data_IF_110645331821
#
_entry.id   IF_110645331821
#
_cell.length_a   1.000
_cell.length_b   1.000
_cell.length_c   1.000
_cell.angle_alpha   90.00
_cell.angle_beta   90.00
_cell.angle_gamma   90.00
#
_symmetry.space_group_name_H-M   'P 1'
#
loop_
_entity.id
_entity.type
_entity.pdbx_description
1 polymer ?
#
# COMPACT_ATOMS: atom_id res chain seq x y z
N UNK A 1 -7.31 -5.34 12.21
CA UNK A 1 -6.57 -6.21 11.77
C UNK A 1 -5.49 -5.82 10.99
N UNK A 2 -4.06 -6.81 10.99
CA UNK A 2 -2.84 -6.65 10.36
C UNK A 2 -2.65 -7.52 9.28
N UNK A 3 -2.35 -7.21 8.49
CA UNK A 3 -1.79 -8.06 7.44
C UNK A 3 0.27 -7.61 7.25
N UNK A 4 0.57 -9.03 7.26
CA UNK A 4 2.15 -8.88 7.39
C UNK A 4 2.92 -10.52 6.91
N UNK A 5 3.81 -10.20 6.99
CA UNK A 5 4.66 -11.71 6.41
C UNK A 5 4.58 -12.76 7.11
N UNK A 6 4.62 -14.00 6.84
CA UNK A 6 4.27 -14.99 7.70
C UNK A 6 6.29 -15.64 8.38
N UNK A 7 6.40 -14.99 10.17
CA UNK A 7 7.46 -15.21 10.26
C UNK A 7 7.74 -14.54 11.75
N UNK A 8 8.22 -14.24 12.72
CA UNK A 8 8.78 -13.47 13.74
C UNK A 8 9.29 -12.60 13.39
N UNK A 9 8.88 -10.77 13.95
CA UNK A 9 9.91 -10.10 14.49
C UNK A 9 9.63 -9.66 16.35
N UNK A 10 8.25 -9.16 16.63
CA UNK A 10 7.49 -9.02 17.86
C UNK A 10 6.25 -9.90 17.69
N UNK A 11 5.78 -10.24 19.17
CA UNK A 11 4.21 -10.62 18.87
C UNK A 11 3.72 -9.30 18.79
N UNK A 12 2.81 -9.95 17.90
CA UNK A 12 1.21 -8.36 17.38
C UNK A 12 0.77 -8.12 19.02
N UNK A 13 0.16 -6.92 19.18
CA UNK A 13 -0.77 -6.41 20.86
C UNK A 13 -1.43 -7.33 20.73
N UNK A 14 -1.67 -8.48 22.07
CA UNK A 14 -2.72 -8.65 21.98
C UNK A 14 -3.99 -8.47 21.74
N UNK A 15 -4.50 -7.64 21.41
CA UNK A 15 -5.93 -6.74 20.77
C UNK A 15 -5.82 -7.02 19.11
N UNK A 16 -4.58 -7.29 18.61
CA UNK A 16 -4.35 -7.17 17.15
C UNK A 16 -4.73 -8.84 16.75
N UNK A 17 -5.57 -8.80 15.58
CA UNK A 17 -5.95 -9.85 14.49
C UNK A 17 -4.82 -9.88 13.68
N UNK A 18 -3.92 -10.73 13.48
CA UNK A 18 -3.07 -10.74 12.28
C UNK A 18 -3.06 -11.77 11.02
N UNK A 19 -3.56 -11.50 10.12
CA UNK A 19 -3.12 -12.35 8.91
C UNK A 19 -2.25 -12.46 7.79
N UNK A 20 -1.52 -13.47 7.80
CA UNK A 20 -0.64 -13.80 7.34
C UNK A 20 -0.69 -13.57 5.97
N UNK A 21 0.16 -12.13 5.48
CA UNK A 21 -0.26 -12.01 3.76
C UNK A 21 1.18 -11.60 3.18
N UNK A 22 1.51 -11.78 2.48
CA UNK A 22 2.70 -11.68 1.15
C UNK A 22 2.21 -11.44 -0.04
N UNK A 23 2.17 -9.67 0.04
CA UNK A 23 2.45 -8.86 -1.40
C UNK A 23 2.64 -9.39 -2.25
N UNK A 24 3.77 -10.03 -2.49
CA UNK A 24 4.44 -10.55 -4.05
C UNK A 24 3.66 -11.76 -4.11
N UNK A 25 2.52 -12.99 -3.45
CA UNK A 25 1.98 -13.45 -4.30
C UNK A 25 0.19 -13.16 -4.35
N UNK A 26 -0.04 -13.47 -5.57
CA UNK A 26 -1.34 -13.13 -5.66
C UNK A 26 -2.73 -13.71 -4.66
N UNK A 27 -1.99 -15.54 -4.37
CA UNK A 27 -2.83 -16.47 -4.08
C UNK A 27 -2.42 -15.78 -2.29
N UNK A 28 -1.32 -15.17 -1.96
CA UNK A 28 -0.86 -14.98 -0.73
C UNK A 28 -2.10 -14.04 -0.06
N UNK A 29 -2.41 -12.90 -1.10
CA UNK A 29 -3.17 -11.64 -1.20
C UNK A 29 -4.25 -12.27 -0.83
N UNK A 30 -5.20 -12.93 -1.70
CA UNK A 30 -6.44 -13.12 -2.01
C UNK A 30 -7.08 -13.76 -1.12
N UNK A 31 -6.21 -15.07 -0.62
CA UNK A 31 -5.96 -15.76 0.92
C UNK A 31 -6.69 -15.00 1.92
N UNK A 32 -5.85 -13.88 2.15
CA UNK A 32 -5.80 -13.17 3.52
C UNK A 32 -6.78 -12.26 3.39
N UNK A 33 -7.42 -11.54 2.33
CA UNK A 33 -8.69 -10.99 2.15
C UNK A 33 -9.76 -11.83 2.08
N UNK A 34 -10.25 -13.23 1.90
CA UNK A 34 -10.86 -14.21 2.27
C UNK A 34 -10.85 -14.26 3.54
N UNK A 35 -10.17 -14.36 4.06
CA UNK A 35 -9.82 -14.40 5.87
C UNK A 35 -11.07 -13.37 6.39
N UNK A 36 -10.78 -12.23 5.87
CA UNK A 36 -11.02 -10.89 6.30
C UNK A 36 -12.71 -10.96 6.01
N UNK A 37 -13.30 -11.19 5.10
CA UNK A 37 -14.10 -11.70 4.59
C UNK A 37 -15.31 -12.54 5.67
N UNK A 38 -14.69 -13.75 5.81
CA UNK A 38 -15.04 -14.76 6.64
C UNK A 38 -15.22 -14.51 7.55
N UNK A 39 -14.48 -13.43 8.04
CA UNK A 39 -14.45 -13.26 9.62
C UNK A 39 -15.98 -11.76 9.76
N UNK A 40 -16.35 -11.76 8.63
CA UNK A 40 -17.44 -10.87 8.42
C UNK A 40 -17.12 -9.13 8.02
N UNK A 41 -16.31 -9.43 7.88
CA UNK A 41 -15.67 -7.58 7.70
C UNK A 41 -16.11 -7.19 6.12
N UNK A 42 -17.02 -7.32 5.60
CA UNK A 42 -16.94 -6.91 3.98
C UNK A 42 -17.51 -5.44 3.77
N UNK A 43 -17.32 -4.47 5.14
CA UNK A 43 -17.10 -3.04 4.73
C UNK A 43 -16.19 -2.27 5.63
N UNK A 44 -14.66 -1.71 5.17
CA UNK A 44 -13.65 -1.43 5.82
C UNK A 44 -13.67 0.07 5.88
N UNK A 45 -13.44 0.90 6.77
CA UNK A 45 -13.78 2.54 7.30
C UNK A 45 -12.04 2.78 6.45
N UNK A 46 -11.00 1.89 6.73
CA UNK A 46 -9.58 2.51 6.72
C UNK A 46 -8.94 1.54 6.07
N UNK A 47 -8.27 1.57 5.17
CA UNK A 47 -6.96 0.79 4.74
C UNK A 47 -5.74 1.67 4.97
N UNK A 48 -4.62 1.07 6.18
CA UNK A 48 -3.42 1.72 6.19
C UNK A 48 -2.01 0.69 5.03
N UNK A 49 -1.86 1.01 4.04
CA UNK A 49 -1.21 0.32 3.38
C UNK A 49 0.40 0.83 3.70
N UNK A 50 1.15 0.06 4.84
CA UNK A 50 2.24 0.07 4.90
C UNK A 50 3.29 -0.29 4.22
N UNK A 51 2.72 -1.30 3.88
CA UNK A 51 3.82 -2.52 3.39
C UNK A 51 4.45 -2.31 2.05
N UNK A 52 5.62 -2.09 1.99
CA UNK A 52 6.43 -2.08 0.83
C UNK A 52 8.04 -2.82 0.57
N UNK A 53 8.59 -2.65 -0.38
CA UNK A 53 9.83 -2.70 -0.35
C UNK A 53 10.84 -1.78 -0.17
N UNK A 54 11.73 -1.95 1.09
CA UNK A 54 12.73 -0.75 1.06
C UNK A 54 14.29 -1.51 1.16
N UNK A 55 15.09 -1.11 0.51
CA UNK A 55 16.59 -1.29 1.08
C UNK A 55 17.78 -0.48 1.06
N UNK A 56 18.71 -0.12 1.63
CA UNK A 56 19.89 1.03 1.88
C UNK A 56 20.91 -0.31 1.07
N UNK A 57 20.75 -0.96 -0.04
CA UNK A 57 21.75 -1.43 -0.69
C UNK A 57 21.50 -0.60 -1.68
N UNK A 58 22.70 -0.46 -2.89
CA UNK A 58 23.22 0.18 -3.83
C UNK A 58 22.30 -0.53 -4.94
N UNK A 59 22.53 -1.71 -5.06
CA UNK A 59 21.55 -2.73 -6.11
C UNK A 59 19.92 -2.33 -6.65
N UNK A 60 19.69 -1.89 -7.64
CA UNK A 60 18.49 -2.40 -8.00
C UNK A 60 17.75 -4.12 -7.76
N UNK A 61 16.70 -3.58 -7.24
CA UNK A 61 15.77 -4.72 -7.10
C UNK A 61 14.57 -4.75 -7.44
N UNK A 62 14.16 -5.99 -8.05
CA UNK A 62 12.85 -6.29 -8.78
C UNK A 62 11.86 -6.35 -7.65
N UNK A 63 12.18 -6.60 -6.55
CA UNK A 63 11.32 -6.32 -4.92
C UNK A 63 10.62 -5.21 -5.02
N UNK A 64 11.00 -3.64 -5.82
CA UNK A 64 10.58 -2.79 -5.69
C UNK A 64 9.22 -2.55 -6.67
N UNK A 65 9.61 -3.50 -7.84
CA UNK A 65 8.50 -3.35 -8.91
C UNK A 65 7.29 -4.58 -8.02
N UNK A 66 7.95 -5.65 -8.24
CA UNK A 66 6.86 -6.75 -6.96
C UNK A 66 6.20 -6.76 -5.97
N UNK A 67 6.60 -6.00 -5.01
CA UNK A 67 5.89 -5.99 -4.20
C UNK A 67 5.49 -4.32 -3.56
N UNK A 68 5.93 -3.40 -3.70
CA UNK A 68 5.81 -2.17 -4.34
C UNK A 68 4.47 -1.57 -4.65
N UNK A 69 4.76 -1.89 -6.26
CA UNK A 69 3.73 -1.66 -7.03
C UNK A 69 3.02 -3.07 -7.54
N UNK A 70 3.29 -3.89 -7.57
CA UNK A 70 2.18 -4.94 -7.99
C UNK A 70 1.37 -5.74 -7.27
N UNK A 71 2.53 -5.63 -5.80
CA UNK A 71 1.92 -5.98 -4.48
C UNK A 71 0.50 -5.07 -4.28
N UNK A 72 0.76 -3.55 -4.37
CA UNK A 72 -0.33 -3.04 -4.48
C UNK A 72 -1.48 -2.85 -5.52
N UNK A 73 -1.18 -3.61 -6.52
CA UNK A 73 -2.22 -3.47 -7.47
C UNK A 73 -2.65 -4.80 -6.91
N UNK A 74 -2.34 -5.43 -6.49
CA UNK A 74 -2.95 -6.88 -6.22
C UNK A 74 -3.99 -6.76 -4.91
N UNK A 75 -3.57 -5.95 -4.31
CA UNK A 75 -4.35 -5.44 -2.94
C UNK A 75 -5.39 -4.59 -3.66
N UNK A 76 -5.42 -3.56 -4.04
CA UNK A 76 -6.33 -2.85 -4.62
C UNK A 76 -7.34 -3.51 -5.80
N UNK A 77 -6.79 -4.66 -6.39
CA UNK A 77 -7.63 -5.35 -7.23
C UNK A 77 -8.41 -6.40 -6.06
N UNK A 78 -8.35 -6.83 -5.22
CA UNK A 78 -9.11 -8.03 -3.92
C UNK A 78 -9.78 -6.82 -3.42
N UNK A 79 -9.33 -5.76 -3.18
CA UNK A 79 -10.68 -4.72 -2.55
C UNK A 79 -11.61 -4.39 -3.34
N UNK A 80 -11.92 -4.43 -4.46
CA UNK A 80 -12.80 -4.32 -5.33
C UNK A 80 -14.40 -4.77 -4.79
N UNK A 81 -14.20 -6.01 -4.12
CA UNK A 81 -15.32 -6.94 -3.37
C UNK A 81 -15.42 -6.26 -2.12
N UNK A 82 -14.94 -5.47 -1.32
CA UNK A 82 -14.96 -4.98 -0.09
C UNK A 82 -15.74 -3.36 -0.61
N UNK A 83 -16.54 -2.98 0.83
CA UNK A 83 -16.64 -1.21 0.85
C UNK A 83 -15.67 -0.75 1.26
N UNK A 84 -14.94 0.37 1.06
CA UNK A 84 -14.02 0.91 1.72
C UNK A 84 -13.99 1.95 1.47
N UNK A 85 -13.86 2.71 2.83
CA UNK A 85 -14.45 4.09 2.69
C UNK A 85 -13.20 5.12 2.57
N UNK A 86 -11.79 4.76 3.16
CA UNK A 86 -10.76 5.28 2.18
C UNK A 86 -9.61 4.56 2.22
N UNK A 87 -8.89 4.84 1.54
CA UNK A 87 -7.46 4.00 1.72
C UNK A 87 -6.27 4.96 1.55
N UNK A 88 -5.46 4.77 2.86
CA UNK A 88 -4.69 5.66 2.90
C UNK A 88 -3.17 5.02 2.55
N UNK A 89 -2.04 5.54 1.37
CA UNK A 89 -1.02 5.32 1.61
C UNK A 89 0.10 5.67 2.17
N UNK A 90 1.29 5.12 2.56
CA UNK A 90 2.02 6.04 2.83
C UNK A 90 3.50 5.75 2.11
N UNK A 91 3.61 7.17 1.20
CA UNK A 91 4.40 7.46 0.08
C UNK A 91 5.93 7.86 0.63
N UNK A 92 6.59 8.70 -0.06
CA UNK A 92 8.25 9.04 0.70
C UNK A 92 7.92 10.77 -0.20
N UNK A 93 8.97 11.88 0.73
CA UNK A 93 8.99 12.86 0.47
C UNK A 93 10.51 12.46 -0.80
N UNK A 94 10.85 11.46 -0.88
CA UNK A 94 11.83 11.26 -1.83
C UNK A 94 11.33 11.16 -3.18
N UNK A 95 9.96 11.38 -3.48
CA UNK A 95 9.21 11.06 -4.83
C UNK A 95 9.52 12.93 -5.62
N UNK A 96 9.43 13.78 -4.79
CA UNK A 96 10.14 15.25 -5.26
C UNK A 96 11.37 15.90 -5.62
N UNK A 97 10.99 16.60 -6.69
CA UNK A 97 12.79 17.31 -6.88
C UNK A 97 13.53 17.79 -5.99
N UNK A 98 14.57 18.17 -5.31
CA UNK A 98 15.32 18.82 -4.10
C UNK A 98 14.85 20.77 -4.70
N UNK A 99 14.74 20.72 -3.48
CA UNK A 99 14.98 22.71 -3.15
C UNK A 99 15.86 23.07 -2.82
N UNK A 100 15.86 24.09 -2.67
CA UNK A 100 17.07 24.93 -2.36
C UNK A 100 17.02 25.27 -0.91
N UNK A 101 17.90 25.36 0.29
CA UNK A 101 18.02 25.51 1.22
C UNK A 101 17.34 26.55 1.52
N UNK A 102 16.01 26.60 2.38
CA UNK A 102 15.36 27.46 3.26
C UNK A 102 13.85 28.05 2.44
N UNK A 103 13.59 26.45 1.29
CA UNK A 103 12.53 26.55 0.78
C UNK A 103 11.71 25.28 1.22
N UNK A 104 10.07 25.82 0.88
CA UNK A 104 9.35 24.59 1.21
C UNK A 104 8.98 24.10 -0.04
N UNK A 105 8.98 22.44 0.05
CA UNK A 105 8.12 21.31 -0.69
C UNK A 105 6.71 21.14 -0.28
N UNK A 106 5.82 21.06 -1.01
CA UNK A 106 4.37 20.88 -1.05
C UNK A 106 4.05 19.79 -1.87
N UNK A 107 2.48 19.79 -1.70
CA UNK A 107 2.28 18.61 -2.68
C UNK A 107 2.18 18.58 -4.12
N UNK A 108 2.22 19.74 -4.87
CA UNK A 108 2.46 19.73 -6.28
C UNK A 108 3.70 20.37 -6.64
N UNK A 109 4.53 19.99 -5.78
CA UNK A 109 6.51 20.27 -6.29
C UNK A 109 6.59 19.11 -7.25
N UNK A 110 7.26 19.57 -7.95
CA UNK A 110 7.76 18.50 -9.10
C UNK A 110 8.16 16.90 -8.86
N UNK A 111 7.47 16.29 -9.10
CA UNK A 111 8.32 15.01 -9.09
C UNK A 111 9.44 14.52 -9.92
N UNK A 112 10.61 14.42 -9.14
CA UNK A 112 12.34 14.05 -9.77
C UNK A 112 12.74 12.09 -9.02
N UNK A 113 12.04 11.80 -8.89
CA UNK A 113 12.17 10.50 -8.19
C UNK A 113 13.58 10.03 -8.56
N UNK A 114 14.75 9.85 -8.10
CA UNK A 114 16.09 9.54 -8.75
C UNK A 114 16.52 7.89 -8.79
N UNK A 115 16.24 7.13 -7.89
CA UNK A 115 16.29 5.85 -7.87
C UNK A 115 14.86 4.67 -7.87
N UNK A 116 15.42 3.55 -7.73
CA UNK A 116 14.05 2.60 -7.92
C UNK A 116 13.11 2.67 -6.47
N UNK A 117 13.45 2.99 -5.29
CA UNK A 117 12.64 2.95 -4.35
C UNK A 117 11.80 4.09 -4.34
N UNK A 118 11.97 5.70 -4.54
CA UNK A 118 11.31 6.46 -4.68
C UNK A 118 10.26 6.60 -5.97
N UNK A 119 10.81 5.95 -7.13
CA UNK A 119 10.23 5.63 -8.44
C UNK A 119 8.98 4.72 -8.07
N UNK A 120 9.28 3.90 -7.46
CA UNK A 120 8.18 2.42 -7.04
C UNK A 120 6.89 3.28 -6.46
N UNK A 121 7.33 4.22 -5.20
CA UNK A 121 6.11 4.96 -4.44
C UNK A 121 5.10 5.59 -5.80
N UNK A 122 6.13 6.67 -6.41
CA UNK A 122 5.83 7.27 -7.51
C UNK A 122 4.64 6.56 -8.58
N UNK A 123 5.51 5.33 -8.78
CA UNK A 123 3.93 4.26 -9.86
C UNK A 123 3.21 4.01 -8.74
N UNK A 124 3.51 3.68 -7.55
CA UNK A 124 2.26 2.84 -6.96
C UNK A 124 1.35 3.69 -6.56
N UNK A 125 1.58 5.22 -6.40
CA UNK A 125 0.65 6.24 -6.02
C UNK A 125 -0.49 6.60 -7.57
N UNK A 126 0.57 6.61 -8.38
CA UNK A 126 -0.17 6.75 -9.90
C UNK A 126 -1.59 5.61 -10.03
N UNK A 127 -0.61 3.89 -9.97
CA UNK A 127 -1.69 2.91 -9.66
C UNK A 127 -3.21 2.91 -8.56
N UNK A 128 -2.60 3.83 -7.54
CA UNK A 128 -4.06 3.65 -6.55
C UNK A 128 -4.29 4.68 -7.31
N UNK A 129 -4.61 6.34 -8.03
CA UNK A 129 -4.64 6.74 -8.69
C UNK A 129 -6.13 6.14 -9.57
N UNK A 130 -5.59 4.98 -10.54
CA UNK A 130 -6.30 5.04 -11.61
C UNK A 130 -7.37 3.99 -10.88
N UNK A 131 -6.62 2.98 -10.47
CA UNK A 131 -7.81 1.69 -9.43
C UNK A 131 -8.79 2.46 -8.67
N UNK A 132 -8.68 3.66 -7.81
CA UNK A 132 -9.54 3.83 -6.72
C UNK A 132 -10.97 3.71 -7.37
N UNK A 133 -11.17 4.35 -8.52
CA UNK A 133 -12.48 4.57 -9.36
C UNK A 133 -13.09 2.79 -9.11
N UNK A 134 -12.62 1.96 -8.82
CA UNK A 134 -12.95 0.70 -9.41
C UNK A 134 -13.13 0.26 -7.74
N UNK A 135 -12.80 0.71 -6.69
CA UNK A 135 -12.64 0.17 -5.10
C UNK A 135 -14.20 0.75 -5.11
N UNK A 136 -15.10 -0.07 -4.27
CA UNK A 136 -16.73 0.44 -4.12
C UNK A 136 -16.36 1.45 -2.35
N UNK A 137 -16.59 2.85 -2.97
CA UNK A 137 -16.60 3.86 -2.56
C UNK A 137 -18.20 3.92 -1.70
N UNK A 138 -17.92 3.88 -0.23
CA UNK A 138 -19.22 4.39 0.81
C UNK A 138 -19.85 5.66 -0.01
N UNK A 139 -21.07 5.68 -0.87
CA UNK A 139 -21.94 7.03 -0.56
C UNK A 139 -23.06 7.00 0.53
N UNK A 140 -22.39 7.92 1.52
CA UNK A 140 -23.10 8.04 2.48
C UNK A 140 -24.38 9.23 1.83
N UNK A 141 -25.24 8.43 1.28
CA UNK A 141 -26.32 9.80 0.85
C UNK A 141 -26.75 10.05 1.91
N UNK A 142 -27.33 11.64 2.52
CA UNK A 142 -27.80 12.63 3.73
C UNK A 142 -29.37 12.35 3.49
#
# INVERSE_FOLDING_TARGET
MGFDRKGPSHPPPKTAHVIACDLSSDESVYTALDEVRRLGHRRIASILHLAAYYSFASESSHLYEQVTVRGTERLMHGLRDFEVEQFIFASTMLAHAPCEPGEHINENWPLEPKWDYPKSKVTAEQLIVRERANVRANHYQK
#
